data_IF_500521576815
#
_entry.id   IF_500521576815
#
_cell.length_a   1.000
_cell.length_b   1.000
_cell.length_c   1.000
_cell.angle_alpha   90.00
_cell.angle_beta   90.00
_cell.angle_gamma   90.00
#
_symmetry.space_group_name_H-M   'P 1'
#
loop_
_entity.id
_entity.type
_entity.pdbx_description
1 polymer ?
#
# COMPACT_ATOMS: atom_id res chain seq x y z
N UNK A 1 -14.33 41.86 -11.97
CA UNK A 1 -14.82 41.22 -10.58
C UNK A 1 -14.64 39.90 -10.37
N UNK A 2 -14.63 38.98 -11.38
CA UNK A 2 -14.69 37.26 -11.36
C UNK A 2 -13.33 36.85 -10.36
N UNK A 3 -12.05 37.78 -11.06
CA UNK A 3 -10.82 36.91 -10.78
C UNK A 3 -10.40 37.69 -9.67
N UNK A 4 -10.81 38.47 -8.81
CA UNK A 4 -10.96 39.00 -7.45
C UNK A 4 -11.88 38.09 -6.48
N UNK A 5 -12.99 37.71 -6.85
CA UNK A 5 -13.80 36.57 -6.16
C UNK A 5 -12.79 34.86 -6.02
N UNK A 6 -12.20 34.70 -7.64
CA UNK A 6 -11.82 33.68 -7.15
C UNK A 6 -10.42 33.31 -5.99
N UNK A 7 -9.75 34.76 -6.40
CA UNK A 7 -8.67 35.02 -5.40
C UNK A 7 -8.93 34.66 -4.01
N UNK A 8 -10.64 35.50 -3.88
CA UNK A 8 -10.54 35.21 -2.20
C UNK A 8 -11.12 34.01 -2.08
N UNK A 9 -12.00 32.89 -2.79
CA UNK A 9 -12.15 31.60 -2.63
C UNK A 9 -10.56 30.65 -2.60
N UNK A 10 -9.62 31.16 -2.53
CA UNK A 10 -8.43 30.71 -2.32
C UNK A 10 -8.12 30.73 -1.36
N UNK A 11 -8.44 31.90 -0.07
CA UNK A 11 -8.52 31.77 1.25
C UNK A 11 -9.45 30.74 2.14
N UNK A 12 -10.59 30.28 1.38
CA UNK A 12 -11.43 29.25 2.28
C UNK A 12 -10.89 27.70 1.35
N UNK A 13 -10.35 26.88 2.22
CA UNK A 13 -9.26 25.43 1.77
C UNK A 13 -10.62 24.37 1.35
N UNK A 14 -10.65 23.68 0.23
CA UNK A 14 -11.68 22.96 0.30
C UNK A 14 -11.92 21.67 1.57
N UNK A 15 -12.99 21.09 1.28
CA UNK A 15 -13.70 20.44 2.23
C UNK A 15 -12.83 19.69 2.31
N UNK A 16 -12.21 18.77 3.33
CA UNK A 16 -11.46 17.41 4.07
C UNK A 16 -12.26 16.74 3.83
N UNK A 17 -12.19 15.74 2.92
CA UNK A 17 -13.72 14.50 3.23
C UNK A 17 -12.82 12.96 3.89
N UNK A 18 -12.60 13.76 5.24
CA UNK A 18 -12.44 12.39 6.15
C UNK A 18 -13.84 12.23 7.51
N UNK A 19 -14.22 11.12 7.60
CA UNK A 19 -15.26 10.56 8.21
C UNK A 19 -14.68 10.62 9.70
N UNK A 20 -16.13 11.14 10.63
CA UNK A 20 -16.18 11.12 11.85
C UNK A 20 -15.62 10.38 12.85
N UNK A 21 -15.27 9.39 12.46
CA UNK A 21 -14.14 7.66 13.22
C UNK A 21 -13.22 8.69 13.01
N UNK A 22 -12.59 8.65 11.62
CA UNK A 22 -10.86 8.74 11.53
C UNK A 22 -10.51 10.43 12.20
N UNK A 23 -11.54 11.62 12.33
CA UNK A 23 -11.01 12.24 13.51
C UNK A 23 -11.20 12.16 14.53
N UNK A 24 -12.31 11.14 15.41
CA UNK A 24 -12.13 11.06 16.20
C UNK A 24 -11.30 10.28 16.88
N UNK A 25 -10.40 9.21 15.93
CA UNK A 25 -9.23 7.98 16.18
C UNK A 25 -7.90 9.47 15.92
N UNK A 26 -7.71 10.53 15.27
CA UNK A 26 -6.77 10.72 15.19
C UNK A 26 -6.34 12.02 16.51
N UNK A 27 -7.96 12.80 16.81
CA UNK A 27 -7.43 13.42 18.55
C UNK A 27 -7.70 12.36 19.74
N UNK A 28 -8.11 11.26 19.52
CA UNK A 28 -7.67 10.12 20.54
C UNK A 28 -6.16 10.29 21.00
N UNK A 29 -5.43 9.77 19.29
CA UNK A 29 -4.06 9.72 19.37
C UNK A 29 -3.33 10.61 19.21
N UNK A 30 -3.81 12.20 19.38
CA UNK A 30 -2.59 13.31 19.81
C UNK A 30 -2.75 13.12 21.43
N UNK A 31 -4.35 13.09 22.12
CA UNK A 31 -4.26 13.27 23.01
C UNK A 31 -3.40 12.27 24.03
N UNK A 32 -3.49 10.69 23.58
CA UNK A 32 -2.11 9.71 24.40
C UNK A 32 -0.88 10.14 24.13
N UNK A 33 -0.45 10.43 23.05
CA UNK A 33 0.51 10.45 22.44
C UNK A 33 1.24 11.72 23.22
N UNK A 34 0.80 13.03 23.14
CA UNK A 34 1.04 14.05 24.00
C UNK A 34 1.17 13.79 25.27
N UNK A 35 0.03 13.14 26.71
CA UNK A 35 -0.19 12.99 27.89
C UNK A 35 0.67 12.00 28.22
N UNK A 36 1.01 10.40 26.97
CA UNK A 36 1.66 9.64 27.80
C UNK A 36 3.71 10.21 27.49
N UNK A 37 3.95 10.98 26.42
CA UNK A 37 5.31 11.89 26.15
C UNK A 37 5.85 12.91 27.53
N UNK A 38 4.82 13.00 27.89
CA UNK A 38 4.74 13.93 28.96
C UNK A 38 5.03 13.73 30.13
N UNK A 39 4.08 12.18 30.62
CA UNK A 39 4.48 11.67 32.10
C UNK A 39 5.17 10.98 31.74
N UNK A 40 5.85 10.58 30.84
CA UNK A 40 7.40 9.62 30.74
C UNK A 40 8.92 10.62 30.75
N UNK A 41 8.57 12.47 30.26
CA UNK A 41 9.39 13.15 30.22
C UNK A 41 9.53 13.30 31.93
N UNK A 42 8.31 13.63 32.35
CA UNK A 42 7.99 13.96 33.61
C UNK A 42 8.62 12.67 34.63
N UNK A 43 8.67 11.91 34.70
CA UNK A 43 9.07 10.49 35.74
C UNK A 43 10.41 10.91 35.40
N UNK A 44 11.25 11.00 33.98
CA UNK A 44 12.46 10.46 34.21
C UNK A 44 13.15 11.78 33.71
N UNK A 45 13.09 12.99 33.89
CA UNK A 45 13.63 14.25 33.95
C UNK A 45 13.59 14.84 35.65
N UNK A 46 12.56 14.19 36.74
CA UNK A 46 11.73 14.73 38.15
C UNK A 46 11.20 15.92 37.63
N UNK A 47 11.15 16.47 38.95
CA UNK A 47 10.20 17.39 39.18
C UNK A 47 10.67 19.01 39.37
N UNK A 48 11.64 19.17 38.01
CA UNK A 48 12.34 20.49 37.93
C UNK A 48 11.24 21.32 37.59
N UNK A 49 10.77 22.82 38.40
CA UNK A 49 9.83 23.73 37.96
C UNK A 49 10.87 24.49 36.56
N UNK A 50 12.15 24.41 36.03
CA UNK A 50 12.64 24.80 35.08
C UNK A 50 12.77 24.23 33.98
N UNK A 51 12.40 23.11 33.92
CA UNK A 51 12.61 22.52 32.38
C UNK A 51 11.35 22.10 31.67
N UNK A 52 11.49 22.33 30.49
CA UNK A 52 10.07 22.22 29.78
C UNK A 52 10.28 20.62 29.32
N UNK A 53 9.60 19.84 30.16
CA UNK A 53 9.14 18.59 30.01
C UNK A 53 8.58 18.31 28.63
N UNK A 54 7.73 19.22 28.14
CA UNK A 54 7.22 19.26 27.08
C UNK A 54 7.50 20.24 26.19
N UNK A 55 8.33 20.26 25.15
CA UNK A 55 8.55 21.41 24.36
C UNK A 55 7.25 21.54 23.21
N UNK A 56 6.51 22.91 22.89
CA UNK A 56 5.58 23.26 21.89
C UNK A 56 5.61 22.88 20.87
N UNK A 57 6.61 22.72 20.03
CA UNK A 57 6.50 21.93 18.35
C UNK A 57 6.15 20.58 18.82
N UNK A 58 6.01 19.58 19.84
CA UNK A 58 5.70 18.58 19.91
C UNK A 58 3.85 18.84 19.85
N UNK A 59 3.73 19.19 19.91
CA UNK A 59 1.63 19.20 19.79
C UNK A 59 1.48 19.23 17.99
N UNK A 60 2.22 20.31 17.71
CA UNK A 60 2.56 20.26 15.78
C UNK A 60 2.99 18.75 15.32
N UNK A 61 3.85 18.05 15.58
CA UNK A 61 4.33 16.77 15.43
C UNK A 61 3.18 16.14 15.61
N UNK A 62 2.21 15.96 16.85
CA UNK A 62 1.24 14.90 17.32
C UNK A 62 0.20 15.36 15.89
N UNK A 63 -0.38 16.51 15.17
CA UNK A 63 -1.29 16.39 14.21
C UNK A 63 -0.70 15.83 13.15
N UNK A 64 0.76 15.59 12.72
CA UNK A 64 1.12 15.15 11.80
C UNK A 64 0.66 13.90 11.70
N UNK A 65 1.36 13.33 13.00
CA UNK A 65 1.96 11.40 13.21
C UNK A 65 0.49 11.11 13.68
N UNK A 66 -0.93 11.85 14.03
CA UNK A 66 -2.03 11.30 14.19
C UNK A 66 -3.12 11.76 12.99
N UNK A 67 -2.79 12.80 12.69
CA UNK A 67 -4.17 13.48 11.80
C UNK A 67 -3.86 13.13 10.55
N UNK A 68 -2.57 13.10 10.38
CA UNK A 68 -1.60 12.59 9.00
C UNK A 68 -0.48 11.72 8.86
N UNK A 69 -0.75 10.30 9.23
CA UNK A 69 0.03 9.17 9.16
C UNK A 69 1.16 9.08 8.03
N UNK A 70 0.58 9.26 6.52
CA UNK A 70 0.99 8.16 5.51
C UNK A 70 2.19 9.93 4.87
N UNK A 71 1.51 11.34 5.41
CA UNK A 71 2.33 11.71 4.98
C UNK A 71 3.89 11.73 5.08
N UNK A 72 5.00 11.87 3.91
CA UNK A 72 6.41 12.14 4.10
C UNK A 72 6.74 12.43 5.45
N UNK A 73 6.46 14.15 5.52
CA UNK A 73 6.98 15.00 6.76
C UNK A 73 6.44 14.11 8.16
N UNK A 74 5.77 13.41 8.18
CA UNK A 74 5.25 12.32 9.52
C UNK A 74 6.16 11.16 9.43
N UNK A 75 7.04 10.75 8.81
CA UNK A 75 7.73 9.70 8.79
C UNK A 75 8.73 9.40 9.99
N UNK A 76 9.38 8.45 10.48
CA UNK A 76 9.92 8.21 11.54
C UNK A 76 11.59 9.06 11.39
N UNK A 77 11.78 9.20 10.58
CA UNK A 77 13.54 9.73 10.05
C UNK A 77 12.99 11.46 9.55
N UNK A 78 12.11 11.68 9.36
CA UNK A 78 11.28 12.96 9.39
C UNK A 78 11.56 13.66 10.36
N UNK A 79 10.56 13.29 11.37
CA UNK A 79 10.74 13.44 12.87
C UNK A 79 12.07 13.37 13.77
N UNK A 80 12.76 12.48 13.74
CA UNK A 80 13.57 12.81 14.43
C UNK A 80 14.95 13.15 13.93
N UNK A 81 15.17 13.09 13.03
CA UNK A 81 16.53 13.98 12.14
C UNK A 81 16.11 15.14 12.02
N UNK A 82 14.83 15.63 11.77
CA UNK A 82 14.14 17.42 11.53
C UNK A 82 14.35 17.75 12.80
N UNK A 83 13.76 17.26 13.87
CA UNK A 83 14.19 18.11 15.44
C UNK A 83 15.28 17.77 15.70
N UNK A 84 16.38 17.16 15.56
CA UNK A 84 17.89 16.76 16.26
C UNK A 84 18.41 17.60 15.67
N UNK A 85 18.39 18.00 14.07
CA UNK A 85 19.30 19.12 13.14
C UNK A 85 19.01 20.55 13.30
N UNK A 86 17.55 20.86 13.55
CA UNK A 86 16.80 21.96 14.13
C UNK A 86 16.94 22.43 15.59
N UNK A 87 17.09 21.48 16.91
CA UNK A 87 17.61 21.57 18.04
C UNK A 87 19.17 22.11 17.87
N UNK A 88 19.97 21.27 17.15
CA UNK A 88 21.61 21.48 17.17
C UNK A 88 21.90 22.91 16.60
N UNK A 89 21.42 22.62 15.66
CA UNK A 89 21.52 24.57 14.67
C UNK A 89 20.81 25.63 15.13
N UNK A 90 19.92 25.56 16.02
CA UNK A 90 19.00 26.41 17.28
C UNK A 90 19.95 26.74 18.60
N UNK A 91 20.52 25.71 19.26
CA UNK A 91 21.47 26.15 20.40
C UNK A 91 22.53 26.34 19.81
N UNK A 92 23.42 26.31 18.58
CA UNK A 92 24.52 26.57 17.75
C UNK A 92 24.27 28.14 17.82
N UNK A 93 23.30 28.36 16.91
CA UNK A 93 22.84 29.87 16.63
C UNK A 93 22.59 30.58 18.42
N UNK A 94 21.78 29.96 19.24
CA UNK A 94 21.82 30.58 20.27
C UNK A 94 23.05 30.91 21.06
N UNK A 95 23.76 29.97 21.00
CA UNK A 95 25.51 30.37 21.70
C UNK A 95 26.57 31.09 21.34
N UNK A 96 26.13 31.47 19.79
CA UNK A 96 27.65 32.11 18.95
C UNK A 96 27.10 33.22 18.40
N UNK A 97 25.51 33.84 18.46
CA UNK A 97 25.01 35.02 17.78
C UNK A 97 24.44 35.55 19.15
N UNK A 98 24.67 36.52 19.53
CA UNK A 98 24.50 37.77 20.50
C UNK A 98 23.15 38.39 20.31
N UNK A 99 22.53 38.60 19.14
CA UNK A 99 21.46 39.15 19.07
C UNK A 99 20.28 37.91 18.76
N UNK A 100 18.86 38.20 19.53
CA UNK A 100 17.96 36.96 19.63
C UNK A 100 17.64 36.83 18.36
N UNK A 101 17.28 37.97 17.80
CA UNK A 101 15.99 37.72 16.16
C UNK A 101 17.28 37.45 14.71
N UNK A 102 18.72 37.95 14.95
CA UNK A 102 19.53 37.30 14.12
C UNK A 102 19.90 35.75 14.28
N UNK A 103 19.98 35.33 15.54
CA UNK A 103 19.88 33.99 15.78
C UNK A 103 18.37 33.71 15.84
N UNK A 104 17.58 33.69 15.53
CA UNK A 104 16.55 32.63 15.82
C UNK A 104 16.66 32.95 13.73
N UNK A 105 16.58 33.85 13.38
CA UNK A 105 16.50 34.03 11.52
C UNK A 105 17.13 33.29 10.92
N UNK A 106 18.17 33.03 11.24
CA UNK A 106 19.35 32.50 11.27
C UNK A 106 19.19 30.69 11.12
N UNK A 107 19.25 30.29 12.73
CA UNK A 107 18.48 29.30 13.09
C UNK A 107 17.37 28.60 12.37
N UNK A 108 16.46 29.13 12.38
CA UNK A 108 15.16 28.86 11.28
C UNK A 108 15.49 28.36 9.94
N UNK A 109 16.31 29.45 9.00
CA UNK A 109 16.54 29.46 8.40
C UNK A 109 17.78 28.29 7.75
N UNK A 110 18.30 28.19 8.63
CA UNK A 110 19.70 26.76 8.35
C UNK A 110 18.85 25.58 8.87
N UNK A 111 18.20 25.53 9.54
CA UNK A 111 17.54 24.39 10.02
C UNK A 111 16.59 23.83 8.91
N UNK A 112 15.85 24.68 8.13
CA UNK A 112 15.00 24.07 6.69
C UNK A 112 15.88 23.82 5.71
N UNK A 113 17.44 24.95 5.41
CA UNK A 113 18.15 24.13 4.61
C UNK A 113 19.13 22.58 4.40
N UNK A 114 19.21 22.71 5.77
CA UNK A 114 19.44 21.90 6.45
C UNK A 114 18.41 20.00 6.54
N UNK A 115 17.60 20.54 6.70
CA UNK A 115 16.84 19.51 6.76
C UNK A 115 16.13 18.96 4.90
N UNK A 116 16.31 19.78 4.32
CA UNK A 116 16.27 19.48 2.89
C UNK A 116 17.46 18.55 2.35
N UNK A 117 18.68 19.35 2.78
CA UNK A 117 19.75 18.40 2.63
C UNK A 117 20.24 17.03 3.25
N UNK A 118 19.60 16.69 4.00
CA UNK A 118 19.13 15.52 5.14
C UNK A 118 18.08 14.71 4.46
N UNK A 119 17.16 15.20 3.77
CA UNK A 119 15.71 14.40 3.19
C UNK A 119 15.31 14.16 4.86
N UNK A 120 14.98 14.95 5.54
CA UNK A 120 13.89 14.79 7.00
C UNK A 120 12.94 16.17 7.39
N UNK A 121 12.84 16.75 6.43
CA UNK A 121 11.55 17.78 6.23
C UNK A 121 10.28 17.66 7.31
N UNK A 122 10.45 18.66 8.13
CA UNK A 122 9.52 17.65 9.55
C UNK A 122 9.14 19.76 9.77
N UNK A 123 8.08 20.09 9.45
CA UNK A 123 7.80 21.35 9.83
C UNK A 123 7.92 21.84 10.73
N UNK A 124 7.40 20.95 12.45
CA UNK A 124 7.49 21.57 13.57
C UNK A 124 9.00 21.75 13.66
N UNK A 125 9.84 20.95 13.17
CA UNK A 125 11.06 21.35 13.73
C UNK A 125 11.78 22.97 13.68
N UNK A 126 10.84 23.52 12.78
CA UNK A 126 11.52 25.07 13.17
C UNK A 126 11.28 26.08 14.02
N UNK A 127 9.96 25.12 14.74
CA UNK A 127 9.35 25.53 15.63
C UNK A 127 10.75 25.07 17.11
N UNK A 128 10.98 24.49 16.89
CA UNK A 128 12.46 23.51 18.00
C UNK A 128 13.64 24.40 17.81
N UNK A 129 14.06 25.09 16.68
CA UNK A 129 15.12 25.86 16.75
C UNK A 129 14.45 27.14 16.78
N UNK A 130 13.23 27.55 17.12
CA UNK A 130 13.09 28.76 18.07
C UNK A 130 12.91 28.69 19.11
N UNK A 131 12.37 27.60 20.15
CA UNK A 131 12.73 27.09 21.17
C UNK A 131 13.68 26.93 21.69
N UNK A 132 15.21 26.62 21.07
CA UNK A 132 16.12 26.86 21.27
C UNK A 132 17.02 27.67 21.26
N UNK A 133 16.51 28.90 21.29
CA UNK A 133 17.25 30.31 21.00
C UNK A 133 16.59 31.02 21.99
N UNK A 134 14.76 30.52 21.88
CA UNK A 134 13.66 32.21 22.45
C UNK A 134 13.47 31.35 23.96
N UNK A 135 13.53 30.02 24.27
CA UNK A 135 13.23 29.28 24.98
C UNK A 135 13.30 29.73 26.86
N UNK A 136 14.57 31.19 26.64
CA UNK A 136 14.72 31.50 27.62
C UNK A 136 15.90 31.12 28.77
N UNK A 137 16.01 31.27 29.49
CA UNK A 137 17.45 31.17 30.48
C UNK A 137 16.82 29.34 30.92
N UNK A 138 16.25 28.97 30.92
CA UNK A 138 15.46 27.28 31.18
C UNK A 138 16.35 26.52 30.23
N UNK A 139 16.07 26.65 29.04
CA UNK A 139 16.36 26.10 27.65
C UNK A 139 18.01 26.75 27.54
N UNK A 140 18.11 27.73 27.37
CA UNK A 140 19.73 28.06 26.59
C UNK A 140 20.74 27.67 27.92
N UNK A 141 20.07 27.91 28.85
CA UNK A 141 21.23 27.34 29.91
C UNK A 141 21.69 26.02 29.69
N UNK A 142 20.87 24.99 29.26
CA UNK A 142 21.39 23.47 28.98
C UNK A 142 21.98 23.31 28.02
N UNK A 143 22.41 24.17 26.77
CA UNK A 143 22.90 24.27 25.76
C UNK A 143 22.70 22.82 25.17
N UNK A 144 23.71 22.26 24.62
CA UNK A 144 23.41 20.60 23.80
C UNK A 144 22.71 20.10 24.23
N UNK A 145 23.30 19.75 26.06
CA UNK A 145 21.99 19.06 26.53
C UNK A 145 20.46 18.83 26.18
N UNK A 146 19.72 20.43 25.65
CA UNK A 146 18.47 20.55 25.18
C UNK A 146 18.37 19.59 23.91
N UNK A 147 19.21 19.20 23.19
CA UNK A 147 18.96 18.25 21.98
C UNK A 147 18.90 16.87 22.53
N UNK A 148 19.15 16.35 23.26
CA UNK A 148 18.90 14.92 23.97
C UNK A 148 17.88 15.31 24.89
N UNK A 149 17.74 16.14 25.87
CA UNK A 149 16.51 16.01 27.04
C UNK A 149 16.19 17.73 26.55
N UNK A 150 15.02 17.99 26.38
CA UNK A 150 13.84 17.19 26.14
C UNK A 150 13.33 16.74 24.45
N UNK A 151 14.19 17.16 23.49
CA UNK A 151 13.65 17.27 22.27
C UNK A 151 14.34 16.11 21.51
N UNK A 152 15.20 15.19 21.49
CA UNK A 152 15.80 13.61 20.96
C UNK A 152 14.39 12.63 22.49
N UNK A 153 14.10 13.21 23.36
CA UNK A 153 12.94 11.82 24.29
C UNK A 153 11.92 12.05 24.19
N UNK A 154 11.39 13.52 23.80
CA UNK A 154 9.87 13.67 23.77
C UNK A 154 9.87 13.32 21.96
N UNK A 155 11.12 13.57 21.47
CA UNK A 155 10.56 13.37 19.89
C UNK A 155 10.25 11.22 19.56
N UNK A 156 11.31 11.09 20.69
CA UNK A 156 11.09 9.46 20.61
C UNK A 156 9.91 8.70 21.34
N UNK A 157 9.63 9.33 22.02
CA UNK A 157 8.55 8.89 22.65
C UNK A 157 7.04 9.18 22.04
N UNK A 158 7.31 10.66 21.55
CA UNK A 158 5.72 10.83 20.79
C UNK A 158 5.66 9.68 19.62
N UNK A 159 7.01 9.45 19.04
CA UNK A 159 7.08 8.43 17.70
C UNK A 159 6.53 6.95 17.91
N UNK A 160 7.36 6.82 19.03
CA UNK A 160 6.62 5.01 20.21
C UNK A 160 5.33 5.13 20.07
N UNK A 161 4.38 5.67 20.96
CA UNK A 161 3.33 5.89 20.68
C UNK A 161 2.42 5.98 19.60
N UNK A 162 2.99 7.05 18.38
CA UNK A 162 2.67 6.98 17.20
C UNK A 162 2.71 5.29 16.67
N UNK A 163 3.86 4.77 16.55
CA UNK A 163 4.14 3.11 16.19
C UNK A 163 2.51 2.14 16.47
N UNK A 164 2.64 2.38 18.15
CA UNK A 164 1.90 1.91 18.54
C UNK A 164 0.34 1.65 18.40
N UNK A 165 0.03 3.14 18.67
CA UNK A 165 -1.66 3.70 18.39
C UNK A 165 -2.17 3.19 16.53
N UNK A 166 -1.52 3.78 15.66
CA UNK A 166 -1.87 4.00 14.43
C UNK A 166 -2.08 2.52 13.94
N UNK A 167 -0.74 1.50 14.14
CA UNK A 167 -1.00 0.22 13.92
C UNK A 167 -1.98 -0.71 14.74
N UNK A 168 -2.14 -0.37 15.85
CA UNK A 168 -3.12 -0.81 16.45
C UNK A 168 -5.00 -0.64 16.01
N UNK A 169 -4.84 0.40 15.97
CA UNK A 169 -5.81 1.36 14.37
C UNK A 169 -5.81 1.06 13.36
N UNK A 170 -5.35 -0.19 13.02
CA UNK A 170 -4.82 -0.08 11.27
C UNK A 170 -4.56 0.60 10.21
N UNK A 171 -4.07 1.81 10.63
CA UNK A 171 -3.16 2.42 10.16
C UNK A 171 -1.81 2.25 9.98
N UNK A 172 -1.49 1.62 8.64
CA UNK A 172 -0.05 1.17 8.48
C UNK A 172 0.93 2.45 9.20
N UNK A 173 1.97 1.95 10.22
CA UNK A 173 3.15 3.45 10.16
C UNK A 173 4.46 2.24 10.67
N UNK A 174 5.37 3.34 10.57
CA UNK A 174 5.82 3.81 9.18
C UNK A 174 4.54 3.25 7.77
N UNK A 175 4.95 4.70 6.74
CA UNK A 175 4.36 4.33 5.58
C UNK A 175 4.76 3.67 4.87
N UNK A 176 4.90 2.37 4.45
CA UNK A 176 5.66 1.79 3.62
C UNK A 176 5.00 1.74 2.05
N UNK A 177 5.69 1.82 1.17
CA UNK A 177 5.47 2.38 0.13
C UNK A 177 5.39 0.46 -0.48
N UNK A 178 4.02 0.71 -1.24
CA UNK A 178 2.96 -0.66 -1.74
C UNK A 178 4.21 -1.52 -2.35
N UNK A 179 5.00 -3.02 -1.80
CA UNK A 179 5.86 -3.66 -2.32
C UNK A 179 5.15 -4.14 -3.52
N UNK A 180 5.12 -4.17 -4.91
CA UNK A 180 4.74 -5.11 -5.99
C UNK A 180 4.56 -6.57 -5.62
N UNK A 181 3.67 -7.02 -5.52
CA UNK A 181 4.13 -8.79 -5.41
C UNK A 181 4.44 -9.16 -6.40
N UNK A 182 5.90 -9.33 -6.34
CA UNK A 182 7.09 -9.44 -6.95
C UNK A 182 6.55 -10.36 -8.61
N UNK A 183 7.37 -9.68 -9.33
CA UNK A 183 8.01 -10.44 -11.04
C UNK A 183 7.10 -12.03 -10.90
N UNK A 184 6.14 -12.65 -11.24
CA UNK A 184 6.04 -14.07 -10.93
C UNK A 184 6.56 -14.28 -12.35
N UNK A 185 7.41 -14.32 -13.54
CA UNK A 185 8.12 -14.28 -14.38
C UNK A 185 9.96 -14.27 -14.22
N UNK A 186 9.75 -13.47 -13.15
CA UNK A 186 11.55 -13.43 -12.93
C UNK A 186 12.16 -12.75 -14.14
N UNK A 187 11.03 -12.09 -15.18
CA UNK A 187 11.93 -11.30 -16.08
C UNK A 187 12.02 -9.57 -16.03
N UNK A 188 13.15 -9.51 -17.09
CA UNK A 188 13.74 -7.62 -16.55
C UNK A 188 12.35 -6.86 -17.14
N UNK A 189 11.00 -6.93 -17.35
CA UNK A 189 9.92 -6.45 -18.41
C UNK A 189 9.23 -5.88 -17.14
N UNK A 190 8.65 -4.52 -17.46
CA UNK A 190 7.21 -4.20 -16.91
C UNK A 190 6.15 -5.22 -16.78
N UNK A 191 5.70 -5.37 -16.02
CA UNK A 191 4.24 -5.85 -15.98
C UNK A 191 3.20 -5.28 -17.31
N UNK A 192 2.63 -5.91 -17.94
CA UNK A 192 1.75 -5.75 -19.13
C UNK A 192 0.81 -4.49 -19.04
N UNK A 193 0.12 -4.51 -17.75
CA UNK A 193 -0.38 -3.23 -17.25
C UNK A 193 0.05 -1.77 -16.98
N UNK A 194 1.69 -1.54 -16.96
CA UNK A 194 2.75 -0.56 -17.16
C UNK A 194 3.05 -0.65 -17.42
N UNK A 195 2.99 -1.45 -19.06
CA UNK A 195 3.67 -0.66 -20.76
C UNK A 195 2.51 -0.15 -21.16
N UNK A 196 1.30 0.31 -20.86
CA UNK A 196 0.72 0.82 -21.99
C UNK A 196 0.00 2.18 -21.17
N UNK A 197 0.23 1.75 -19.54
CA UNK A 197 -0.14 2.76 -18.81
C UNK A 197 0.65 4.26 -18.95
N UNK A 198 0.26 5.26 -17.48
CA UNK A 198 1.82 5.96 -17.10
C UNK A 198 2.78 4.93 -16.57
N UNK A 199 4.27 5.11 -16.95
CA UNK A 199 4.98 5.08 -16.02
C UNK A 199 5.28 5.29 -14.81
N UNK A 200 6.19 5.07 -13.55
CA UNK A 200 7.22 5.60 -12.91
C UNK A 200 8.15 6.67 -13.44
N UNK A 201 8.39 6.66 -14.52
CA UNK A 201 9.24 7.92 -15.14
C UNK A 201 8.55 8.64 -15.17
N UNK A 202 7.00 8.80 -16.20
CA UNK A 202 6.37 9.70 -16.15
C UNK A 202 6.08 10.68 -14.69
N UNK A 203 5.44 10.02 -13.49
CA UNK A 203 5.41 10.43 -12.80
C UNK A 203 6.38 11.39 -12.09
N UNK A 204 7.53 10.99 -12.07
CA UNK A 204 8.87 11.50 -11.64
C UNK A 204 9.14 12.51 -12.33
N UNK A 205 9.26 12.47 -13.75
CA UNK A 205 9.43 13.91 -14.43
C UNK A 205 8.30 15.21 -14.47
N UNK A 206 6.92 14.62 -14.55
CA UNK A 206 5.82 15.57 -13.91
C UNK A 206 6.35 16.14 -12.25
N UNK A 207 6.41 15.32 -11.54
CA UNK A 207 7.02 15.75 -10.11
C UNK A 207 8.12 16.45 -10.06
N UNK A 208 8.71 16.41 -10.93
CA UNK A 208 10.55 17.26 -10.97
C UNK A 208 10.24 18.68 -12.19
N UNK A 209 9.11 18.62 -12.87
CA UNK A 209 8.57 19.46 -13.30
C UNK A 209 7.58 20.67 -12.60
N UNK A 210 6.69 20.30 -11.62
CA UNK A 210 6.12 20.72 -10.50
C UNK A 210 6.94 21.78 -9.69
N UNK A 211 8.18 20.76 -9.10
CA UNK A 211 9.30 21.50 -8.44
C UNK A 211 8.30 22.19 -6.97
N UNK A 212 7.71 21.91 -6.41
CA UNK A 212 7.17 21.87 -5.14
C UNK A 212 7.48 20.87 -4.13
N UNK A 213 7.00 20.75 -3.29
CA UNK A 213 6.95 20.02 -1.64
C UNK A 213 5.80 19.17 -1.85
N UNK A 214 5.03 18.70 -2.29
CA UNK A 214 3.78 17.81 -1.89
C UNK A 214 3.64 17.00 -0.89
N UNK A 215 2.73 16.93 -0.05
CA UNK A 215 2.26 16.29 1.10
C UNK A 215 1.69 15.27 0.89
N UNK A 216 1.93 14.28 0.09
CA UNK A 216 1.28 12.89 -0.11
C UNK A 216 2.74 11.89 -0.85
N UNK A 217 2.55 10.93 -0.60
CA UNK A 217 3.96 10.07 -0.96
C UNK A 217 3.84 9.65 -2.51
N UNK A 218 5.34 9.49 -2.72
CA UNK A 218 4.89 9.37 -4.47
C UNK A 218 3.83 7.70 -5.13
N UNK A 219 3.48 7.13 -3.34
CA UNK A 219 3.25 5.57 -3.94
C UNK A 219 1.62 6.05 -4.02
N UNK A 220 1.29 7.03 -3.10
CA UNK A 220 -0.10 7.44 -2.71
C UNK A 220 -0.51 7.84 -4.34
N UNK A 221 0.20 9.04 -4.38
CA UNK A 221 -0.14 9.59 -6.16
C UNK A 221 -0.11 8.64 -6.73
N UNK A 222 1.06 7.26 -7.27
CA UNK A 222 0.57 6.23 -7.81
C UNK A 222 -0.68 5.53 -7.78
N UNK A 223 -0.79 5.37 -6.57
CA UNK A 223 -2.64 4.63 -6.53
C UNK A 223 -3.36 5.66 -7.15
N UNK A 224 -3.74 6.55 -6.41
CA UNK A 224 -4.60 7.35 -6.76
C UNK A 224 -4.86 7.84 -8.19
N UNK A 225 -3.77 7.97 -9.24
CA UNK A 225 -3.56 7.58 -10.46
C UNK A 225 -4.83 6.70 -10.96
N UNK A 226 -3.84 5.24 -11.11
CA UNK A 226 -4.31 4.22 -10.80
C UNK A 226 -5.93 4.04 -10.39
N UNK A 227 -6.42 4.08 -9.80
CA UNK A 227 -7.62 4.64 -9.39
C UNK A 227 -8.36 5.31 -9.96
N UNK A 228 -8.27 6.46 -10.12
CA UNK A 228 -8.78 7.27 -11.29
C UNK A 228 -8.99 6.94 -12.49
N UNK A 229 -8.01 6.39 -13.03
CA UNK A 229 -7.66 5.76 -14.47
C UNK A 229 -8.97 4.46 -14.31
N UNK A 230 -8.88 3.67 -13.40
CA UNK A 230 -9.61 2.80 -13.60
C UNK A 230 -11.51 3.38 -13.39
N UNK A 231 -11.26 4.25 -12.52
CA UNK A 231 -12.74 4.91 -12.17
C UNK A 231 -13.19 5.55 -13.59
N UNK A 232 -12.42 6.02 -14.27
CA UNK A 232 -12.51 6.49 -15.60
C UNK A 232 -12.40 5.79 -16.79
N UNK A 233 -12.14 4.64 -16.74
CA UNK A 233 -12.49 3.46 -17.61
C UNK A 233 -14.00 3.14 -17.53
N UNK A 234 -14.08 2.17 -16.49
CA UNK A 234 -15.23 1.70 -15.75
C UNK A 234 -16.84 3.04 -16.28
N UNK A 235 -16.59 4.08 -16.23
CA UNK A 235 -17.18 5.42 -16.57
C UNK A 235 -17.65 5.28 -18.02
N UNK A 236 -16.23 5.07 -18.64
CA UNK A 236 -16.20 5.34 -20.31
C UNK A 236 -17.07 3.68 -20.89
N UNK A 237 -16.79 2.56 -20.55
CA UNK A 237 -17.04 1.36 -20.86
C UNK A 237 -18.36 0.58 -20.47
N UNK A 238 -19.21 1.51 -19.58
CA UNK A 238 -20.22 0.87 -18.67
C UNK A 238 -20.50 -0.50 -17.97
N UNK A 239 -21.18 -0.71 -17.33
CA UNK A 239 -21.22 -1.53 -16.18
C UNK A 239 -21.03 -2.63 -16.82
N UNK A 240 -20.19 -3.48 -17.74
CA UNK A 240 -20.10 -4.87 -18.13
C UNK A 240 -19.35 -5.47 -16.80
N UNK A 241 -20.39 -6.53 -16.24
CA UNK A 241 -19.97 -7.69 -15.20
C UNK A 241 -19.47 -8.85 -15.74
N UNK A 242 -18.91 -9.72 -14.56
CA UNK A 242 -17.91 -10.79 -14.59
C UNK A 242 -19.55 -11.93 -15.06
N UNK A 243 -20.57 -11.37 -14.78
CA UNK A 243 -22.06 -12.59 -15.26
C UNK A 243 -22.11 -12.00 -17.39
N UNK A 244 -21.69 -10.98 -17.27
CA UNK A 244 -22.14 -10.74 -18.84
C UNK A 244 -21.37 -11.42 -19.59
N UNK A 245 -19.35 -11.96 -19.11
CA UNK A 245 -19.04 -12.46 -20.01
C UNK A 245 -18.47 -13.70 -19.63
N UNK A 246 -18.98 -14.18 -18.35
CA UNK A 246 -18.90 -15.72 -18.25
C UNK A 246 -19.03 -16.52 -18.87
N UNK A 247 -18.31 -17.96 -19.29
CA UNK A 247 -18.73 -19.28 -19.57
C UNK A 247 -19.71 -19.69 -18.68
N UNK A 248 -20.68 -20.11 -18.58
CA UNK A 248 -21.62 -20.70 -17.41
C UNK A 248 -21.59 -22.61 -17.62
N UNK A 249 -21.34 -22.80 -18.53
CA UNK A 249 -21.06 -24.40 -18.50
C UNK A 249 -19.59 -24.61 -18.51
N UNK A 250 -19.39 -24.75 -16.80
CA UNK A 250 -18.10 -24.79 -16.39
C UNK A 250 -18.10 -26.25 -16.56
N UNK A 251 -17.23 -26.56 -16.61
CA UNK A 251 -16.16 -28.22 -16.35
C UNK A 251 -15.54 -28.34 -14.93
N UNK A 252 -15.69 -28.80 -14.27
CA UNK A 252 -15.59 -29.00 -12.36
C UNK A 252 -15.40 -30.13 -12.04
N UNK A 253 -14.26 -30.33 -10.82
CA UNK A 253 -13.94 -31.50 -10.46
C UNK A 253 -14.27 -31.80 -9.22
N UNK A 254 -14.08 -32.82 -7.92
CA UNK A 254 -14.22 -32.44 -6.88
C UNK A 254 -12.52 -32.84 -6.07
N UNK A 255 -12.67 -32.74 -4.75
CA UNK A 255 -11.06 -32.95 -4.26
C UNK A 255 -10.67 -34.30 -4.40
N UNK A 256 -11.98 -35.42 -3.93
CA UNK A 256 -11.69 -36.85 -4.57
C UNK A 256 -11.21 -37.46 -5.94
N UNK A 257 -11.22 -36.61 -6.96
CA UNK A 257 -11.39 -37.01 -8.02
C UNK A 257 -9.68 -37.01 -8.47
N UNK A 258 -9.83 -38.66 -9.45
CA UNK A 258 -8.61 -39.37 -9.71
C UNK A 258 -7.73 -38.18 -10.46
N UNK A 259 -6.24 -38.14 -10.44
CA UNK A 259 -5.59 -37.28 -11.55
C UNK A 259 -5.89 -37.72 -12.92
N UNK A 260 -6.24 -38.86 -13.19
CA UNK A 260 -6.24 -39.92 -14.38
C UNK A 260 -7.16 -38.86 -15.15
N UNK A 261 -8.48 -38.86 -14.43
CA UNK A 261 -10.24 -38.14 -14.91
C UNK A 261 -10.16 -37.38 -15.22
N UNK A 262 -9.06 -36.41 -14.18
CA UNK A 262 -9.51 -35.13 -14.03
C UNK A 262 -8.41 -34.41 -15.47
N UNK A 263 -7.04 -35.29 -15.87
CA UNK A 263 -6.58 -35.17 -17.13
C UNK A 263 -7.50 -35.55 -17.82
N UNK A 264 -7.96 -36.60 -17.93
CA UNK A 264 -9.26 -37.28 -19.49
C UNK A 264 -9.90 -35.80 -19.24
N UNK A 265 -10.32 -34.94 -18.50
CA UNK A 265 -11.70 -33.96 -19.16
C UNK A 265 -10.73 -32.91 -19.66
N UNK A 266 -9.58 -32.55 -19.13
CA UNK A 266 -8.52 -31.10 -19.85
C UNK A 266 -8.33 -31.69 -20.81
N UNK A 267 -8.16 -32.94 -21.20
CA UNK A 267 -8.26 -33.26 -22.87
C UNK A 267 -8.88 -32.70 -24.02
N UNK A 268 -10.23 -33.58 -23.37
CA UNK A 268 -11.80 -34.25 -24.04
C UNK A 268 -12.56 -32.80 -24.26
N UNK A 269 -12.39 -31.66 -22.96
CA UNK A 269 -12.66 -30.12 -23.46
C UNK A 269 -12.24 -29.42 -23.93
N UNK A 270 -10.53 -30.18 -24.20
CA UNK A 270 -9.50 -28.71 -24.88
C UNK A 270 -9.58 -27.73 -23.73
N UNK A 271 -9.68 -27.62 -22.68
CA UNK A 271 -9.37 -26.17 -21.47
C UNK A 271 -7.90 -26.88 -20.59
N UNK A 272 -7.79 -25.80 -19.93
CA UNK A 272 -6.36 -25.42 -19.44
C UNK A 272 -6.49 -25.77 -17.65
N UNK A 273 -7.69 -25.50 -17.17
CA UNK A 273 -7.88 -25.63 -15.68
C UNK A 273 -8.92 -26.02 -15.34
N UNK A 274 -9.78 -26.59 -14.53
CA UNK A 274 -10.64 -27.04 -14.08
C UNK A 274 -10.63 -26.72 -12.06
N UNK A 275 -12.04 -25.81 -12.30
CA UNK A 275 -12.18 -25.75 -10.75
C UNK A 275 -12.28 -26.76 -10.42
N UNK A 276 -11.80 -26.41 -8.61
CA UNK A 276 -12.39 -27.51 -7.60
C UNK A 276 -13.42 -27.61 -6.64
N UNK A 277 -14.26 -28.07 -7.03
CA UNK A 277 -15.74 -27.88 -6.06
C UNK A 277 -15.68 -28.68 -4.81
N UNK A 278 -16.60 -28.59 -4.00
CA UNK A 278 -17.41 -29.64 -2.76
C UNK A 278 -18.69 -29.77 -3.07
N UNK A 279 -19.07 -30.85 -2.67
CA UNK A 279 -20.49 -31.29 -2.56
C UNK A 279 -21.63 -30.18 -2.68
N UNK A 280 -21.79 -29.65 -2.03
CA UNK A 280 -22.41 -28.19 -2.06
C UNK A 280 -21.92 -26.82 -3.30
N UNK A 281 -21.13 -27.70 -3.80
CA UNK A 281 -20.60 -26.40 -5.46
C UNK A 281 -19.80 -25.11 -4.66
N UNK A 282 -19.26 -25.13 -3.88
CA UNK A 282 -18.44 -24.50 -3.60
C UNK A 282 -17.18 -24.29 -3.98
N UNK A 283 -16.48 -23.41 -4.58
CA UNK A 283 -15.12 -23.05 -5.07
C UNK A 283 -14.35 -23.55 -3.39
N UNK A 284 -13.27 -25.01 -3.79
CA UNK A 284 -12.17 -24.49 -2.68
C UNK A 284 -10.95 -24.83 -3.67
N UNK A 285 -10.85 -25.34 -4.85
CA UNK A 285 -9.17 -24.86 -5.63
C UNK A 285 -9.43 -24.91 -6.77
N UNK A 286 -8.44 -24.71 -7.70
CA UNK A 286 -8.45 -24.92 -9.17
C UNK A 286 -6.81 -25.63 -9.39
N UNK A 287 -7.11 -26.58 -10.48
CA UNK A 287 -6.14 -27.41 -10.78
C UNK A 287 -5.97 -26.97 -12.48
N UNK A 288 -4.54 -27.47 -12.92
CA UNK A 288 -3.86 -26.54 -14.37
C UNK A 288 -2.99 -27.62 -14.69
N UNK A 289 -2.85 -27.74 -16.11
CA UNK A 289 -1.86 -28.47 -16.78
C UNK A 289 -0.64 -28.01 -15.91
N UNK A 290 -0.72 -27.40 -15.57
CA UNK A 290 0.95 -26.65 -15.27
C UNK A 290 1.33 -27.47 -13.55
N UNK A 291 -0.17 -27.38 -12.64
CA UNK A 291 0.15 -28.45 -11.90
C UNK A 291 0.31 -29.90 -11.70
N UNK A 292 -0.25 -30.32 -12.79
CA UNK A 292 0.24 -31.43 -13.49
C UNK A 292 2.25 -31.58 -13.68
N UNK A 293 2.26 -30.50 -14.38
CA UNK A 293 3.44 -30.41 -15.07
C UNK A 293 5.04 -30.24 -14.13
N UNK A 294 4.43 -29.68 -12.88
CA UNK A 294 4.93 -29.52 -11.82
C UNK A 294 5.03 -30.54 -10.71
N UNK A 295 3.90 -31.48 -10.96
CA UNK A 295 4.22 -32.65 -9.65
C UNK A 295 4.95 -33.59 -10.34
N UNK A 296 4.68 -34.06 -11.69
CA UNK A 296 5.00 -34.99 -12.60
C UNK A 296 7.05 -34.80 -12.57
N UNK A 297 7.50 -33.46 -12.25
CA UNK A 297 9.22 -33.61 -12.35
C UNK A 297 9.80 -33.19 -13.61
N UNK A 298 9.05 -32.76 -14.65
CA UNK A 298 8.82 -32.52 -16.41
C UNK A 298 10.47 -31.98 -16.46
N UNK A 299 11.15 -31.54 -15.15
CA UNK A 299 12.36 -30.84 -16.23
C UNK A 299 13.33 -31.61 -17.24
N UNK A 300 13.27 -32.51 -17.71
CA UNK A 300 14.37 -32.99 -18.59
C UNK A 300 13.21 -33.45 -19.59
N UNK A 301 13.16 -33.22 -20.25
CA UNK A 301 13.05 -33.19 -22.16
C UNK A 301 12.58 -34.50 -22.77
N UNK A 302 13.40 -35.76 -22.04
CA UNK A 302 13.62 -36.94 -22.61
C UNK A 302 12.41 -37.85 -22.15
N UNK A 303 11.17 -38.38 -22.14
CA UNK A 303 10.53 -39.12 -21.79
C UNK A 303 9.09 -38.69 -21.36
N UNK A 304 8.71 -37.34 -21.55
CA UNK A 304 7.62 -36.75 -21.63
C UNK A 304 6.35 -36.87 -21.25
N UNK A 305 6.11 -37.57 -22.38
CA UNK A 305 4.62 -38.81 -21.93
C UNK A 305 4.74 -39.95 -20.93
N UNK A 306 5.92 -40.45 -21.11
CA UNK A 306 5.50 -41.77 -20.38
C UNK A 306 5.96 -41.37 -18.35
N UNK A 307 6.56 -40.49 -18.44
CA UNK A 307 6.23 -39.96 -17.07
C UNK A 307 5.08 -39.60 -16.78
N UNK A 308 4.64 -38.72 -17.34
CA UNK A 308 3.23 -37.93 -17.09
C UNK A 308 2.26 -39.27 -16.82
N UNK A 309 2.24 -40.00 -18.14
CA UNK A 309 1.23 -40.98 -18.06
C UNK A 309 1.62 -42.12 -17.01
N UNK A 310 2.82 -42.15 -16.86
CA UNK A 310 3.30 -42.74 -14.94
C UNK A 310 2.83 -41.98 -13.45
N UNK A 311 2.93 -41.01 -14.31
CA UNK A 311 2.45 -39.77 -12.75
C UNK A 311 0.92 -39.57 -12.78
N UNK A 312 0.27 -39.72 -13.46
CA UNK A 312 -1.53 -39.69 -13.76
C UNK A 312 -2.00 -40.82 -13.68
N UNK A 313 -1.38 -42.18 -13.60
CA UNK A 313 -1.49 -43.59 -13.35
C UNK A 313 -1.79 -44.11 -12.15
N UNK A 314 -3.09 -44.58 -11.65
CA UNK A 314 -3.25 -44.98 -10.32
C UNK A 314 -2.66 -45.79 -9.59
N UNK A 315 -1.25 -46.06 -8.52
CA UNK A 315 -0.72 -47.09 -8.00
C UNK A 315 -1.58 -48.30 -7.62
N UNK A 316 -1.42 -49.34 -7.51
CA UNK A 316 -1.82 -50.42 -7.37
C UNK A 316 -1.48 -50.96 -6.00
N UNK A 317 -0.96 -50.43 -5.39
CA UNK A 317 -0.42 -50.76 -3.82
C UNK A 317 -1.17 -49.93 -2.70
N UNK A 318 -1.22 -50.36 -1.52
CA UNK A 318 -2.05 -49.99 -0.72
C UNK A 318 -1.03 -48.56 0.06
N UNK A 319 0.17 -48.44 0.00
CA UNK A 319 0.43 -47.28 0.52
C UNK A 319 1.72 -46.35 -0.90
N UNK A 320 1.42 -45.55 -1.29
CA UNK A 320 1.88 -44.20 -2.40
C UNK A 320 2.44 -43.56 -1.58
N UNK A 321 3.46 -42.74 -1.64
CA UNK A 321 3.95 -41.35 -1.13
C UNK A 321 3.32 -40.48 -2.61
N UNK A 322 2.99 -41.06 -3.51
CA UNK A 322 2.64 -40.29 -4.86
C UNK A 322 0.90 -40.08 -4.74
N UNK A 323 1.14 -38.28 -5.43
CA UNK A 323 -0.32 -38.13 -4.87
C UNK A 323 -1.27 -38.76 -6.15
N UNK A 324 -2.21 -38.81 -6.02
CA UNK A 324 -3.71 -39.92 -6.38
C UNK A 324 -4.93 -38.92 -6.93
N UNK A 325 -5.34 -37.62 -5.66
CA UNK A 325 -6.33 -37.33 -6.32
C UNK A 325 -6.07 -35.58 -6.24
N UNK A 326 -6.77 -34.95 -7.75
CA UNK A 326 -6.76 -34.00 -7.48
C UNK A 326 -6.36 -32.67 -6.19
N UNK A 327 -7.56 -33.29 -4.99
CA UNK A 327 -6.96 -31.96 -4.02
C UNK A 327 -5.58 -32.30 -3.19
N UNK A 328 -4.59 -33.26 -3.47
CA UNK A 328 -3.18 -33.07 -3.30
C UNK A 328 -2.48 -32.22 -4.04
N UNK A 329 -3.27 -31.81 -5.43
CA UNK A 329 -2.07 -31.13 -6.19
C UNK A 329 -2.56 -29.91 -6.59
N UNK A 330 -3.76 -29.83 -6.20
CA UNK A 330 -4.57 -28.31 -6.51
C UNK A 330 -3.67 -27.11 -5.60
N UNK A 331 -4.02 -25.55 -6.47
CA UNK A 331 -3.88 -24.76 -5.79
C UNK A 331 -4.67 -24.66 -5.08
N UNK A 332 -5.32 -24.01 -3.86
CA UNK A 332 -6.30 -23.88 -2.87
C UNK A 332 -6.45 -22.64 -2.33
N UNK A 333 -5.18 -21.53 -2.85
CA UNK A 333 -5.84 -20.12 -2.75
C UNK A 333 -6.09 -19.42 -3.67
N UNK A 334 -7.37 -19.68 -4.62
CA UNK A 334 -7.91 -19.65 -5.51
C UNK A 334 -8.64 -17.96 -5.67
N UNK A 335 -7.74 -17.34 -6.23
CA UNK A 335 -8.32 -15.98 -7.10
C UNK A 335 -9.53 -16.05 -7.43
N UNK A 336 -11.06 -15.57 -6.77
CA UNK A 336 -12.12 -15.88 -7.99
C UNK A 336 -12.99 -14.24 -7.68
N UNK A 337 -13.88 -13.92 -8.65
CA UNK A 337 -14.79 -12.95 -8.33
C UNK A 337 -16.03 -13.22 -8.50
N UNK A 338 -16.92 -11.95 -8.01
CA UNK A 338 -18.05 -12.50 -8.25
C UNK A 338 -19.24 -11.79 -9.14
N UNK A 339 -20.19 -12.69 -9.39
CA UNK A 339 -20.97 -12.23 -10.71
C UNK A 339 -20.75 -10.94 -10.99
N UNK A 340 -21.16 -9.74 -10.28
CA UNK A 340 -21.63 -8.53 -10.15
C UNK A 340 -20.37 -7.82 -10.20
N UNK A 341 -19.04 -8.38 -10.26
CA UNK A 341 -17.49 -7.61 -10.23
C UNK A 341 -17.75 -7.13 -11.62
N UNK A 342 -17.27 -6.11 -11.68
CA UNK A 342 -16.58 -5.45 -12.87
C UNK A 342 -15.59 -5.71 -13.51
N UNK A 343 -15.72 -6.13 -15.31
CA UNK A 343 -14.65 -6.86 -15.55
C UNK A 343 -13.71 -5.78 -15.08
N UNK A 344 -13.37 -4.68 -15.45
CA UNK A 344 -11.86 -4.11 -14.78
C UNK A 344 -11.03 -4.25 -13.63
N UNK A 345 -11.60 -5.41 -12.65
CA UNK A 345 -11.29 -5.84 -11.69
C UNK A 345 -10.41 -6.96 -12.18
N UNK A 346 -10.79 -7.08 -13.58
CA UNK A 346 -10.33 -8.66 -13.59
C UNK A 346 -8.81 -8.57 -14.29
N UNK A 347 -8.69 -7.36 -14.68
CA UNK A 347 -7.56 -7.06 -15.46
C UNK A 347 -6.45 -7.55 -15.21
N UNK A 348 -6.23 -6.47 -14.00
CA UNK A 348 -4.97 -6.58 -13.43
C UNK A 348 -4.61 -7.77 -12.91
N UNK A 349 -5.04 -9.35 -12.66
CA UNK A 349 -5.17 -10.74 -12.00
C UNK A 349 -4.77 -11.50 -13.30
N UNK A 350 -5.44 -11.24 -14.53
CA UNK A 350 -5.12 -11.92 -15.76
C UNK A 350 -3.97 -11.55 -16.32
N UNK A 351 -3.51 -9.76 -16.35
CA UNK A 351 -2.30 -9.25 -16.83
C UNK A 351 -1.15 -9.52 -16.13
N UNK A 352 -0.53 -9.48 -14.61
CA UNK A 352 -0.11 -9.21 -13.92
C UNK A 352 0.33 -10.09 -12.85
N UNK A 353 -0.28 -11.13 -12.90
CA UNK A 353 -0.47 -12.47 -11.76
C UNK A 353 -0.30 -13.63 -12.45
N UNK A 354 0.00 -13.64 -13.92
CA UNK A 354 -0.07 -15.14 -14.03
C UNK A 354 -0.97 -15.92 -14.49
N UNK A 355 -2.45 -15.43 -13.73
CA UNK A 355 -3.57 -16.26 -13.77
C UNK A 355 -4.41 -15.78 -15.04
N UNK A 356 -5.05 -16.98 -15.51
CA UNK A 356 -5.08 -17.03 -17.14
C UNK A 356 -6.71 -17.85 -16.86
N UNK A 357 -6.92 -17.67 -15.94
CA UNK A 357 -8.32 -18.65 -15.38
C UNK A 357 -8.83 -18.07 -14.51
N UNK A 358 -9.96 -17.13 -14.07
CA UNK A 358 -10.66 -16.98 -12.78
C UNK A 358 -11.61 -17.25 -12.87
N UNK A 359 -12.57 -18.42 -11.53
CA UNK A 359 -13.77 -18.92 -11.75
C UNK A 359 -14.58 -17.61 -10.49
N UNK A 360 -15.55 -17.84 -11.57
CA UNK A 360 -16.97 -16.80 -10.89
C UNK A 360 -17.55 -17.53 -9.99
N UNK A 361 -17.35 -16.93 -8.73
CA UNK A 361 -18.66 -17.50 -7.81
C UNK A 361 -19.96 -16.99 -7.23
N UNK A 362 -21.21 -17.33 -6.91
CA UNK A 362 -22.06 -16.53 -5.68
C UNK A 362 -21.42 -15.88 -4.52
N UNK A 363 -23.21 -15.38 -4.46
CA UNK A 363 -22.56 -14.84 -2.29
C UNK A 363 -22.34 -15.96 -1.02
N UNK A 364 -22.56 -17.04 -1.95
CA UNK A 364 -22.41 -18.64 -1.17
C UNK A 364 -20.67 -19.20 -1.48
N UNK A 365 -19.78 -18.38 -2.64
CA UNK A 365 -19.29 -18.58 -3.11
C UNK A 365 -19.22 -20.08 -3.75
N UNK A 366 -20.24 -19.95 -4.44
CA UNK A 366 -20.70 -21.46 -5.16
C UNK A 366 -20.05 -21.06 -6.39
N UNK A 367 -19.71 -22.10 -7.21
CA UNK A 367 -18.79 -21.75 -8.77
C UNK A 367 -20.34 -21.97 -9.51
N UNK A 368 -20.27 -20.51 -10.43
CA UNK A 368 -21.31 -19.93 -11.52
C UNK A 368 -21.01 -19.54 -12.60
N UNK A 369 -19.82 -19.71 -12.91
CA UNK A 369 -18.89 -19.24 -14.23
C UNK A 369 -17.56 -19.28 -14.61
N UNK A 370 -16.77 -19.09 -15.45
CA UNK A 370 -15.48 -19.20 -15.86
C UNK A 370 -15.31 -18.00 -16.62
N UNK A 371 -14.17 -16.41 -16.05
CA UNK A 371 -14.03 -15.74 -17.22
C UNK A 371 -12.09 -16.01 -17.22
N UNK A 372 -11.95 -16.00 -18.86
CA UNK A 372 -10.67 -16.34 -19.21
C UNK A 372 -10.04 -15.00 -19.74
N UNK A 373 -9.02 -14.88 -20.17
CA UNK A 373 -8.40 -13.94 -20.82
C UNK A 373 -8.87 -14.06 -22.33
N UNK A 374 -8.99 -14.73 -22.98
CA UNK A 374 -9.87 -14.59 -24.16
C UNK A 374 -11.19 -13.78 -24.08
N UNK A 375 -12.47 -14.30 -23.48
CA UNK A 375 -13.81 -13.52 -22.42
C UNK A 375 -13.07 -12.13 -22.39
N UNK A 376 -12.01 -11.75 -22.27
CA UNK A 376 -11.87 -10.27 -21.37
C UNK A 376 -11.39 -9.79 -22.67
N UNK A 377 -10.41 -10.06 -23.58
CA UNK A 377 -9.94 -9.61 -24.94
C UNK A 377 -11.57 -9.28 -25.86
N UNK A 378 -12.39 -10.24 -26.02
CA UNK A 378 -14.09 -10.04 -26.51
C UNK A 378 -14.54 -9.43 -25.83
N UNK A 379 -14.66 -9.03 -24.65
CA UNK A 379 -15.53 -7.69 -24.09
C UNK A 379 -14.73 -6.69 -24.73
N UNK A 380 -13.53 -6.20 -24.40
CA UNK A 380 -12.98 -5.11 -24.76
C UNK A 380 -13.20 -4.51 -26.01
N UNK A 381 -13.21 -5.65 -27.17
CA UNK A 381 -13.51 -5.61 -28.18
C UNK A 381 -14.71 -5.02 -28.73
N UNK A 382 -15.87 -5.73 -27.76
CA UNK A 382 -16.95 -5.41 -28.34
C UNK A 382 -17.51 -3.75 -27.88
N UNK A 383 -16.79 -3.73 -26.37
CA UNK A 383 -17.20 -2.45 -25.46
C UNK A 383 -16.24 -1.02 -26.80
N UNK A 384 -16.08 -1.25 -27.05
CA UNK A 384 -15.35 -0.30 -28.40
C UNK A 384 -16.04 -0.03 -29.47
N UNK A 385 -16.41 -1.29 -29.94
CA UNK A 385 -17.52 -0.87 -30.69
C UNK A 385 -18.74 -0.33 -30.86
N UNK A 386 -19.27 -0.17 -29.62
CA UNK A 386 -20.50 0.50 -28.75
C UNK A 386 -20.14 2.39 -29.00
N UNK A 387 -18.47 2.30 -28.88
CA UNK A 387 -18.20 3.56 -28.81
C UNK A 387 -18.22 4.50 -29.94
N UNK A 388 -18.21 3.45 -31.08
CA UNK A 388 -18.28 4.09 -33.19
C UNK A 388 -19.73 4.03 -33.38
N UNK A 389 -20.25 3.96 -33.09
CA UNK A 389 -21.77 4.21 -33.74
C UNK A 389 -22.28 5.72 -33.31
N UNK A 390 -22.25 6.95 -34.14
CA UNK A 390 -23.03 8.28 -33.84
C UNK A 390 -24.09 8.16 -33.22
#
# INVERSE_FOLDING_TARGET
MDQFRLWLRGFVPGQVMVNSTERLRACCGALLGILLTGLVSHWALGPTAALPLLIAPMGASAVLLFGVPASPLAQPWSIIGGNLVAAVIGVACARWIPDPLFATSIAVSAAIGAMFALRCLHPPSGAVALTAVLGGPAVTGLGFHFVLAPVLLNSFLLLLVALLFNNATRRRYPHVAHVDPGKLHQTKDQSSGRRVGFTQEDLDHVLHQYNQVLDVSRDDLENLILQTELHAYRRRFGAITCADIMSRDVVSVEYGTSLEDAWALLLKHRIKALPVINSARRLIGIITQTDFMRQANLQVYTGFDQKLKQFIRRTTSTHSDKPEVVGQIMTSAVQSAETDAHIVELVQPLSDSGIHHIPIVDDQRRLVGMVTQSDMVAALYRGNANLTTP
#
